data_IF_954553355285
#
_entry.id   IF_954553355285
#
_cell.length_a   1.000
_cell.length_b   1.000
_cell.length_c   1.000
_cell.angle_alpha   90.00
_cell.angle_beta   90.00
_cell.angle_gamma   90.00
#
_symmetry.space_group_name_H-M   'P 1'
#
loop_
_entity.id
_entity.type
_entity.pdbx_description
1 polymer ?
#
# COMPACT_ATOMS: atom_id res chain seq x y z
N UNK A 1 24.83 -5.07 19.27
CA UNK A 1 23.74 -3.25 20.00
C UNK A 1 23.12 -4.50 20.67
N UNK A 2 23.30 -4.31 22.01
CA UNK A 2 21.90 -5.16 23.45
C UNK A 2 20.71 -4.97 23.16
N UNK A 3 20.03 -6.15 22.76
CA UNK A 3 18.48 -5.98 22.16
C UNK A 3 17.87 -5.57 23.96
N UNK A 4 17.33 -4.87 24.33
CA UNK A 4 16.33 -4.67 25.63
C UNK A 4 14.90 -4.94 25.21
N UNK A 5 14.29 -5.23 25.57
CA UNK A 5 12.84 -5.92 25.58
C UNK A 5 12.19 -4.80 25.83
N UNK A 6 10.80 -4.61 24.76
CA UNK A 6 10.14 -3.46 25.07
C UNK A 6 9.02 -4.22 26.36
N UNK A 7 7.85 -2.71 26.71
CA UNK A 7 6.96 -3.45 28.05
C UNK A 7 6.13 -4.30 27.69
N UNK A 8 6.03 -5.27 26.33
CA UNK A 8 5.28 -5.93 26.23
C UNK A 8 5.68 -7.11 25.99
N UNK A 9 6.27 -8.01 27.01
CA UNK A 9 6.40 -9.09 26.71
C UNK A 9 6.09 -10.27 28.01
N UNK A 10 5.86 -11.52 27.36
CA UNK A 10 6.08 -12.02 26.25
C UNK A 10 4.98 -11.17 25.32
N UNK A 11 5.87 -11.11 23.87
CA UNK A 11 4.50 -10.48 22.94
C UNK A 11 4.03 -11.99 21.80
N UNK A 12 2.95 -11.99 22.88
CA UNK A 12 2.29 -13.04 22.25
C UNK A 12 1.88 -13.37 20.66
N UNK A 13 2.09 -12.77 19.96
CA UNK A 13 2.54 -12.76 18.14
C UNK A 13 3.57 -13.71 18.04
N UNK A 14 4.42 -13.21 18.42
CA UNK A 14 5.82 -14.10 18.17
C UNK A 14 5.90 -15.14 19.14
N UNK A 15 5.43 -15.43 19.93
CA UNK A 15 5.58 -16.77 20.98
C UNK A 15 4.71 -17.54 20.27
N UNK A 16 3.62 -17.11 19.96
CA UNK A 16 2.31 -18.00 18.76
C UNK A 16 3.00 -18.44 17.61
N UNK A 17 3.83 -17.67 17.27
CA UNK A 17 4.19 -17.61 15.22
C UNK A 17 5.83 -18.76 15.44
N UNK A 18 6.50 -18.25 16.91
CA UNK A 18 7.46 -19.40 17.25
C UNK A 18 7.27 -20.84 17.21
N UNK A 19 6.00 -21.21 17.84
CA UNK A 19 5.55 -22.26 18.00
C UNK A 19 5.34 -22.77 16.93
N UNK A 20 4.43 -22.32 16.20
CA UNK A 20 3.63 -22.84 15.06
C UNK A 20 4.85 -22.88 13.82
N UNK A 21 5.81 -22.21 14.11
CA UNK A 21 7.54 -22.86 13.16
C UNK A 21 7.90 -23.50 13.42
N UNK A 22 8.24 -24.08 14.84
CA UNK A 22 8.55 -25.18 15.43
C UNK A 22 8.01 -26.36 14.69
N UNK A 23 6.38 -26.88 15.02
CA UNK A 23 5.52 -27.47 14.85
C UNK A 23 5.64 -27.84 12.93
N UNK A 24 6.05 -26.66 12.22
CA UNK A 24 6.24 -27.08 10.66
C UNK A 24 7.77 -27.15 10.26
N UNK A 25 8.47 -26.81 11.27
CA UNK A 25 9.72 -27.85 10.93
C UNK A 25 10.21 -29.30 11.19
N UNK A 26 8.92 -29.61 12.42
CA UNK A 26 9.54 -31.07 13.15
C UNK A 26 7.81 -31.88 11.96
N UNK A 27 7.41 -30.79 11.39
CA UNK A 27 6.70 -31.94 10.17
C UNK A 27 5.21 -32.12 10.53
N UNK A 28 5.19 -31.61 11.95
CA UNK A 28 3.87 -31.94 12.76
C UNK A 28 2.69 -31.37 12.04
N UNK A 29 3.35 -30.33 11.58
CA UNK A 29 1.89 -29.66 10.66
C UNK A 29 2.21 -29.04 8.71
N UNK A 30 1.73 -29.59 8.21
CA UNK A 30 1.95 -28.94 6.89
C UNK A 30 1.47 -27.93 6.70
N UNK A 31 2.08 -26.94 5.51
CA UNK A 31 1.56 -25.83 5.08
C UNK A 31 -0.17 -26.13 4.49
N UNK A 32 -0.44 -27.15 4.31
CA UNK A 32 -2.05 -27.12 3.93
C UNK A 32 -3.03 -27.13 4.98
N UNK A 33 -2.38 -27.54 6.05
CA UNK A 33 -3.20 -27.43 7.52
C UNK A 33 -3.11 -26.06 7.93
N UNK A 34 -2.02 -25.11 7.14
CA UNK A 34 -2.71 -23.61 8.05
C UNK A 34 -3.44 -22.66 6.89
N UNK A 35 -3.14 -22.86 5.74
CA UNK A 35 -3.72 -22.85 4.30
C UNK A 35 -4.56 -23.67 3.73
N UNK A 36 -5.87 -24.16 4.09
CA UNK A 36 -6.47 -25.44 3.37
C UNK A 36 -7.21 -24.92 2.04
N UNK A 37 -7.08 -23.81 1.97
CA UNK A 37 -7.75 -23.20 0.95
C UNK A 37 -6.45 -22.87 -0.32
N UNK A 38 -4.81 -23.24 -0.34
CA UNK A 38 -4.46 -22.97 -0.91
C UNK A 38 -3.91 -21.68 -1.41
N UNK A 39 -4.39 -20.68 -0.86
CA UNK A 39 -4.12 -19.49 -1.54
C UNK A 39 -2.63 -18.84 -0.96
N UNK A 40 -1.89 -19.19 -0.19
CA UNK A 40 -0.01 -18.89 -0.79
C UNK A 40 -0.13 -19.53 -2.52
N UNK A 41 -0.67 -20.35 -3.06
CA UNK A 41 -0.37 -21.17 -4.19
C UNK A 41 -1.61 -20.03 -5.38
N UNK A 42 -2.24 -18.98 -5.22
CA UNK A 42 -3.19 -17.98 -6.30
C UNK A 42 -2.17 -17.25 -6.26
N UNK A 43 -0.97 -17.96 -7.43
CA UNK A 43 -0.22 -16.82 -8.30
C UNK A 43 -1.95 -16.03 -9.34
N UNK A 44 -2.06 -15.23 -8.15
CA UNK A 44 -2.99 -13.80 -9.63
C UNK A 44 -1.86 -13.23 -10.27
N UNK A 45 -2.24 -13.06 -11.48
CA UNK A 45 -1.03 -12.45 -12.49
C UNK A 45 -1.17 -11.20 -12.04
N UNK A 46 -0.15 -10.68 -11.33
CA UNK A 46 -0.61 -8.98 -11.00
C UNK A 46 -1.02 -8.74 -12.24
N UNK A 47 -1.69 -7.25 -12.65
CA UNK A 47 -2.51 -6.83 -13.30
C UNK A 47 -0.93 -6.32 -14.41
N UNK A 48 -0.89 -6.70 -15.73
CA UNK A 48 0.40 -6.52 -16.48
C UNK A 48 0.43 -4.88 -16.38
N UNK A 49 1.83 -4.63 -15.81
CA UNK A 49 2.00 -3.55 -15.53
C UNK A 49 2.43 -2.39 -16.53
N UNK A 50 1.22 -1.92 -17.09
CA UNK A 50 1.10 -1.01 -18.10
C UNK A 50 2.07 0.61 -17.55
N UNK A 51 2.50 1.33 -17.56
CA UNK A 51 3.23 2.26 -17.00
C UNK A 51 2.76 3.51 -18.07
N UNK A 52 1.81 4.18 -17.90
CA UNK A 52 1.03 5.25 -18.40
C UNK A 52 2.08 6.83 -17.89
N UNK A 53 2.62 7.87 -18.90
CA UNK A 53 3.23 8.82 -18.76
C UNK A 53 2.16 10.34 -19.24
N UNK A 54 2.19 10.83 -18.43
CA UNK A 54 1.11 12.30 -19.00
C UNK A 54 2.31 13.36 -18.73
N UNK A 55 2.69 14.25 -19.45
CA UNK A 55 2.72 15.47 -19.34
C UNK A 55 1.66 16.29 -18.66
N UNK A 56 2.37 17.50 -17.76
CA UNK A 56 1.48 18.09 -16.58
C UNK A 56 2.33 19.24 -16.67
N UNK A 57 2.29 20.55 -17.14
CA UNK A 57 2.52 22.15 -17.14
C UNK A 57 1.43 22.88 -15.99
N UNK A 58 2.11 23.58 -15.11
CA UNK A 58 1.42 24.19 -14.01
C UNK A 58 1.21 25.92 -14.97
N UNK A 59 2.51 26.41 -15.46
CA UNK A 59 2.27 27.60 -16.10
C UNK A 59 1.99 27.63 -17.59
N UNK A 60 1.44 28.72 -18.10
CA UNK A 60 0.87 28.77 -19.45
C UNK A 60 1.71 29.05 -20.28
N UNK A 61 3.11 29.79 -19.76
CA UNK A 61 4.36 29.96 -20.61
C UNK A 61 5.04 28.28 -21.07
N UNK A 62 5.11 27.12 -20.28
CA UNK A 62 5.63 26.35 -20.15
C UNK A 62 4.55 25.31 -21.04
N UNK A 63 3.32 25.45 -20.83
CA UNK A 63 2.26 24.77 -21.79
C UNK A 63 2.47 25.02 -23.32
N UNK A 64 2.03 26.53 -23.49
CA UNK A 64 2.02 26.91 -25.21
C UNK A 64 3.29 26.49 -25.80
N UNK A 65 5.05 27.04 -24.77
CA UNK A 65 6.08 26.30 -25.32
C UNK A 65 5.85 24.83 -25.89
N UNK A 66 5.46 24.08 -24.73
CA UNK A 66 5.43 22.55 -25.22
C UNK A 66 4.31 21.76 -26.07
N UNK A 67 3.45 22.83 -25.99
CA UNK A 67 2.46 22.59 -27.39
C UNK A 67 2.64 23.26 -28.79
N UNK A 68 3.38 23.80 -28.69
CA UNK A 68 3.96 24.48 -30.03
C UNK A 68 5.22 24.22 -30.53
N UNK A 69 5.52 22.82 -29.37
CA UNK A 69 6.54 21.50 -29.88
C UNK A 69 5.85 20.91 -30.26
N UNK A 70 4.38 20.41 -30.66
CA UNK A 70 3.76 19.40 -31.01
C UNK A 70 3.44 17.92 -29.50
N UNK A 71 3.47 18.70 -28.41
CA UNK A 71 3.95 17.67 -27.08
C UNK A 71 2.32 17.56 -26.74
N UNK A 72 1.99 16.34 -26.56
CA UNK A 72 0.45 16.34 -25.50
C UNK A 72 0.67 16.71 -24.24
N UNK A 73 -0.02 18.34 -23.62
CA UNK A 73 0.90 18.17 -22.21
C UNK A 73 -0.93 18.96 -21.94
N UNK A 74 -1.22 18.21 -20.24
CA UNK A 74 -2.30 19.35 -20.15
C UNK A 74 -1.64 20.08 -18.61
N UNK A 75 -3.31 21.27 -19.00
CA UNK A 75 -2.77 22.19 -18.05
C UNK A 75 -3.32 21.90 -16.94
N UNK A 76 -2.35 22.79 -15.46
CA UNK A 76 -2.98 22.05 -14.04
C UNK A 76 -4.41 22.67 -13.70
N UNK A 77 -4.95 23.92 -14.60
CA UNK A 77 -6.12 24.99 -14.23
C UNK A 77 -7.52 24.49 -15.15
N UNK A 78 -7.11 23.44 -15.89
CA UNK A 78 -8.06 23.69 -17.18
C UNK A 78 -9.37 22.96 -17.34
N UNK A 79 -10.31 22.16 -18.32
CA UNK A 79 -11.27 21.78 -17.63
C UNK A 79 -11.60 20.68 -17.75
N UNK A 80 -10.92 20.06 -16.91
CA UNK A 80 -10.22 18.57 -16.35
C UNK A 80 -9.49 18.88 -15.13
N UNK A 81 -9.91 19.02 -13.85
CA UNK A 81 -8.67 19.42 -12.81
C UNK A 81 -8.21 18.22 -12.38
N UNK A 82 -7.29 18.05 -13.33
CA UNK A 82 -6.20 16.62 -12.36
C UNK A 82 -5.17 17.43 -11.51
N UNK A 83 -5.46 16.68 -10.62
CA UNK A 83 -4.86 17.04 -9.08
C UNK A 83 -3.99 16.06 -9.29
N UNK A 84 -2.76 16.86 -9.21
CA UNK A 84 -1.60 15.93 -8.73
C UNK A 84 -1.03 15.74 -7.16
N UNK A 85 -1.27 14.71 -6.81
CA UNK A 85 -0.79 14.76 -5.07
C UNK A 85 0.65 13.68 -4.95
N UNK A 86 1.45 14.16 -4.30
CA UNK A 86 2.78 13.23 -3.93
C UNK A 86 2.18 12.26 -3.09
N UNK A 87 2.98 10.83 -3.04
CA UNK A 87 2.34 9.84 -2.85
C UNK A 87 2.21 9.55 -1.37
N UNK A 88 2.78 10.14 -0.83
CA UNK A 88 2.53 10.25 0.64
C UNK A 88 1.25 10.62 1.40
N UNK A 89 0.34 11.19 0.41
CA UNK A 89 -1.02 11.39 0.55
C UNK A 89 -1.60 10.82 0.44
N UNK A 90 -1.41 9.54 0.27
CA UNK A 90 -2.41 8.12 -0.14
C UNK A 90 -2.29 7.64 1.15
N UNK A 91 -1.38 7.92 2.09
CA UNK A 91 -1.19 7.26 3.80
C UNK A 91 -2.20 8.05 4.21
N UNK A 92 -2.49 9.25 4.48
CA UNK A 92 -3.42 10.32 5.25
C UNK A 92 -4.87 9.61 4.48
N UNK A 93 -5.16 9.58 3.25
CA UNK A 93 -6.45 8.69 3.19
C UNK A 93 -6.48 7.42 3.38
N UNK A 94 -5.81 6.74 3.34
CA UNK A 94 -5.84 5.33 3.88
C UNK A 94 -5.72 5.11 5.52
N UNK A 95 -4.96 6.32 5.88
CA UNK A 95 -5.86 6.43 7.51
C UNK A 95 -7.41 6.36 7.61
N UNK A 96 -8.33 6.89 6.92
CA UNK A 96 -9.63 7.19 7.15
C UNK A 96 -10.28 5.76 7.07
N UNK A 97 -9.72 4.87 5.79
CA UNK A 97 -9.87 3.23 5.40
C UNK A 97 -10.50 2.67 6.72
N UNK A 98 -12.11 2.56 7.12
CA UNK A 98 -12.63 1.47 8.14
C UNK A 98 -12.58 2.61 9.55
N UNK A 99 -12.32 3.77 9.37
CA UNK A 99 -13.04 5.44 10.63
C UNK A 99 -14.85 4.85 9.80
N UNK A 100 -15.02 4.67 10.80
CA UNK A 100 -16.99 4.74 11.29
C UNK A 100 -17.55 5.14 12.73
N UNK A 101 -17.45 6.44 12.48
CA UNK A 101 -18.27 7.17 13.93
C UNK A 101 -19.03 6.62 14.71
N UNK A 102 -20.14 5.88 13.66
CA UNK A 102 -20.95 5.43 14.63
C UNK A 102 -20.99 4.06 14.92
N UNK A 103 -20.16 3.31 14.76
CA UNK A 103 -19.24 2.06 15.45
C UNK A 103 -18.24 2.17 16.19
N UNK A 104 -17.83 3.55 16.60
CA UNK A 104 -16.79 4.08 17.30
C UNK A 104 -15.47 3.05 16.34
N UNK A 105 -15.09 3.10 15.26
CA UNK A 105 -13.90 2.43 14.69
C UNK A 105 -12.95 3.28 13.95
N UNK A 106 -11.97 3.92 14.66
CA UNK A 106 -11.02 4.59 13.96
C UNK A 106 -9.96 4.49 12.37
N UNK A 107 -10.48 3.81 12.33
CA UNK A 107 -9.87 3.12 10.96
C UNK A 107 -8.38 2.87 11.25
N UNK A 108 -7.48 2.77 10.53
CA UNK A 108 -5.94 1.86 10.03
C UNK A 108 -5.19 2.85 10.68
N UNK A 109 -4.45 1.80 11.86
CA UNK A 109 -3.32 2.60 12.59
C UNK A 109 -1.66 3.14 11.84
N UNK A 110 -1.37 4.53 11.63
CA UNK A 110 -0.03 4.10 10.93
C UNK A 110 1.03 3.89 11.86
N UNK A 111 1.79 2.96 10.90
CA UNK A 111 2.69 2.62 11.51
C UNK A 111 4.46 3.55 11.21
#
# INVERSE_FOLDING_TARGET
QMRMPSIHVPHLWSQSLYILANLLYDDILTPADIDPLNRRLLKFPGPELVVQIMLVSQDDETYNLLTSNNFKVHHSTGEQILSVFPAYFLNEIYEKLGECKKLRLTGRYLY
#
